data_IF_890825036949
#
_entry.id   IF_890825036949
#
_cell.length_a   1.000
_cell.length_b   1.000
_cell.length_c   1.000
_cell.angle_alpha   90.00
_cell.angle_beta   90.00
_cell.angle_gamma   90.00
#
_symmetry.space_group_name_H-M   'P 1'
#
loop_
_entity.id
_entity.type
_entity.pdbx_description
1 polymer ?
#
# COMPACT_ATOMS: atom_id res chain seq x y z
N UNK A 1 59.85 3.84 60.76
CA UNK A 1 58.76 3.41 59.70
C UNK A 1 57.95 4.69 60.21
N UNK A 2 57.23 4.94 59.35
CA UNK A 2 56.09 5.84 59.14
C UNK A 2 55.31 5.41 57.61
N UNK A 3 54.37 5.05 58.03
CA UNK A 3 53.03 4.81 56.56
C UNK A 3 52.66 5.79 56.71
N UNK A 4 52.42 6.55 55.50
CA UNK A 4 51.72 7.76 55.06
C UNK A 4 50.40 6.98 54.25
N UNK A 5 49.68 6.38 54.65
CA UNK A 5 48.42 5.89 54.39
C UNK A 5 47.48 7.31 53.22
N UNK A 6 47.93 6.88 52.00
CA UNK A 6 46.95 7.39 51.14
C UNK A 6 45.43 7.29 50.99
N UNK A 7 45.11 8.29 51.62
CA UNK A 7 43.03 8.12 51.49
C UNK A 7 42.93 8.31 50.45
N UNK A 8 42.49 7.80 49.68
CA UNK A 8 41.28 7.25 48.01
C UNK A 8 40.23 8.24 48.39
N UNK A 9 40.24 9.35 47.97
CA UNK A 9 38.90 10.31 47.68
C UNK A 9 37.93 9.34 46.89
N UNK A 10 36.68 8.77 47.72
CA UNK A 10 35.70 8.05 47.28
C UNK A 10 35.01 9.30 46.49
N UNK A 11 35.05 9.29 44.82
CA UNK A 11 34.73 10.22 43.85
C UNK A 11 32.74 10.12 43.73
N UNK A 12 32.03 10.30 44.71
CA UNK A 12 30.39 10.07 44.53
C UNK A 12 30.22 10.74 42.75
N UNK A 13 30.43 9.22 42.17
CA UNK A 13 29.91 9.48 40.97
C UNK A 13 28.49 9.78 40.48
N UNK A 14 27.89 10.63 40.13
CA UNK A 14 26.33 11.13 39.94
C UNK A 14 26.27 9.95 38.43
N UNK A 15 25.50 9.16 38.37
CA UNK A 15 25.45 8.12 37.48
C UNK A 15 24.93 9.05 36.24
N UNK A 16 24.11 10.21 35.94
CA UNK A 16 23.49 10.86 34.91
C UNK A 16 25.25 11.84 34.57
N UNK A 17 25.93 12.47 35.34
CA UNK A 17 27.11 12.87 34.71
C UNK A 17 27.69 11.67 33.82
N UNK A 18 28.50 10.51 34.40
CA UNK A 18 28.97 9.75 33.87
C UNK A 18 28.38 9.56 32.60
N UNK A 19 27.36 9.42 32.37
CA UNK A 19 26.44 8.90 30.89
C UNK A 19 26.44 10.52 29.91
N UNK A 20 26.39 11.47 30.33
CA UNK A 20 27.05 12.51 30.06
C UNK A 20 28.43 12.36 29.11
N UNK A 21 29.23 12.21 29.76
CA UNK A 21 30.43 12.52 29.63
C UNK A 21 30.81 11.58 28.27
N UNK A 22 29.81 9.92 28.90
CA UNK A 22 30.42 8.79 27.85
C UNK A 22 29.67 9.08 25.89
N UNK A 23 28.23 9.93 26.02
CA UNK A 23 27.50 10.31 24.69
C UNK A 23 28.83 11.31 24.20
N UNK A 24 29.02 12.25 24.93
CA UNK A 24 29.71 13.40 24.44
C UNK A 24 31.27 12.78 24.23
N UNK A 25 31.48 11.35 24.07
CA UNK A 25 32.91 11.66 23.78
C UNK A 25 33.20 11.07 22.33
N UNK A 26 34.48 11.93 21.57
CA UNK A 26 34.24 11.93 20.47
C UNK A 26 34.06 10.70 19.46
N UNK A 27 34.67 9.50 20.29
CA UNK A 27 34.45 7.60 19.69
C UNK A 27 32.89 7.25 19.75
N UNK A 28 32.14 8.04 20.40
CA UNK A 28 30.64 7.33 20.56
C UNK A 28 29.68 8.14 20.22
N UNK A 29 29.89 9.45 20.11
CA UNK A 29 29.25 10.38 19.75
C UNK A 29 28.50 9.98 18.53
N UNK A 30 29.29 9.37 17.46
CA UNK A 30 29.06 9.71 15.81
C UNK A 30 27.91 8.18 16.03
N UNK A 31 27.85 7.20 16.45
CA UNK A 31 27.20 5.80 16.77
C UNK A 31 26.07 6.49 17.54
N UNK A 32 25.88 7.31 18.61
CA UNK A 32 24.79 7.57 19.28
C UNK A 32 23.81 8.59 18.12
N UNK A 33 24.50 9.45 17.33
CA UNK A 33 23.76 10.56 16.10
C UNK A 33 22.90 9.71 15.47
N UNK A 34 24.19 8.33 14.84
CA UNK A 34 23.45 7.56 14.04
C UNK A 34 22.62 6.83 14.27
N UNK A 35 22.23 5.76 15.24
CA UNK A 35 21.37 5.43 15.90
C UNK A 35 19.86 6.15 16.16
N UNK A 36 20.40 7.47 16.54
CA UNK A 36 19.06 8.83 16.73
C UNK A 36 18.39 8.30 14.76
N UNK A 37 19.36 9.20 13.77
CA UNK A 37 18.72 9.25 12.67
C UNK A 37 17.99 7.71 11.90
N UNK A 38 18.45 7.13 12.44
CA UNK A 38 17.84 5.48 11.92
C UNK A 38 16.47 5.18 13.20
N UNK A 39 16.54 6.06 14.26
CA UNK A 39 15.39 5.32 14.67
C UNK A 39 14.03 6.59 13.93
N UNK A 40 14.22 7.61 14.08
CA UNK A 40 13.43 8.80 13.30
C UNK A 40 13.16 8.37 12.04
N UNK A 41 14.27 7.87 10.88
CA UNK A 41 13.78 7.19 9.29
C UNK A 41 12.55 5.86 9.94
N UNK A 42 12.89 5.18 11.07
CA UNK A 42 11.87 3.61 10.98
C UNK A 42 10.54 4.38 11.54
N UNK A 43 10.72 5.62 12.40
CA UNK A 43 9.55 6.05 12.53
C UNK A 43 8.14 6.63 11.39
N UNK A 44 9.18 7.36 10.76
CA UNK A 44 8.76 7.88 9.33
C UNK A 44 8.17 6.68 8.90
N UNK A 45 9.02 5.83 8.32
CA UNK A 45 8.90 5.00 7.46
C UNK A 45 7.71 3.97 7.69
N UNK A 46 7.52 3.88 9.26
CA UNK A 46 6.35 3.22 9.77
C UNK A 46 4.74 3.90 9.27
N UNK A 47 4.91 5.23 9.50
CA UNK A 47 3.95 6.27 9.38
C UNK A 47 3.70 6.37 7.55
N UNK A 48 4.46 6.16 6.72
CA UNK A 48 3.97 6.25 5.57
C UNK A 48 3.97 4.98 5.12
N UNK A 49 4.19 3.81 5.70
CA UNK A 49 3.34 2.64 5.86
C UNK A 49 2.09 2.43 5.77
N UNK A 50 1.79 3.07 6.90
CA UNK A 50 0.17 2.99 7.27
C UNK A 50 -0.28 3.76 6.39
N UNK A 51 -0.22 4.88 5.93
CA UNK A 51 -0.49 5.87 4.86
C UNK A 51 -0.63 4.82 3.37
N UNK A 52 0.16 4.16 3.26
CA UNK A 52 0.61 3.49 1.71
C UNK A 52 -0.64 2.80 1.90
N UNK A 53 -0.85 1.68 2.81
CA UNK A 53 -1.63 0.70 3.25
C UNK A 53 -3.19 1.14 2.97
N UNK A 54 -3.79 2.37 3.39
CA UNK A 54 -5.05 2.84 3.41
C UNK A 54 -4.90 3.20 2.14
N UNK A 55 -4.18 4.13 1.01
CA UNK A 55 -4.02 4.29 -0.24
C UNK A 55 -4.77 2.79 -1.07
N UNK A 56 -3.55 1.63 -0.86
CA UNK A 56 -3.87 0.48 -1.54
C UNK A 56 -5.34 -0.26 -1.60
N UNK A 57 -5.47 0.02 -0.24
CA UNK A 57 -7.02 -0.47 0.25
C UNK A 57 -8.23 0.33 -0.33
N UNK A 58 -7.87 1.76 -0.59
CA UNK A 58 -9.10 2.42 -1.36
C UNK A 58 -8.97 2.35 -2.83
N UNK A 59 -7.50 1.75 -3.84
CA UNK A 59 -7.52 1.75 -5.06
C UNK A 59 -7.90 0.44 -5.40
N UNK A 60 -7.60 -0.77 -4.00
CA UNK A 60 -8.31 -2.24 -4.63
C UNK A 60 -9.94 -2.02 -4.57
N UNK A 61 -10.60 -1.40 -3.47
CA UNK A 61 -12.03 -1.36 -3.47
C UNK A 61 -12.57 -0.24 -4.65
N UNK A 62 -12.00 0.54 -5.40
CA UNK A 62 -12.28 0.95 -6.91
C UNK A 62 -12.07 -0.02 -7.87
N UNK A 63 -11.06 -0.89 -8.12
CA UNK A 63 -10.90 -1.83 -8.80
C UNK A 63 -12.16 -2.66 -9.30
N UNK A 64 -12.15 -3.31 -7.58
CA UNK A 64 -12.97 -4.05 -7.15
C UNK A 64 -14.59 -3.43 -7.83
N UNK A 65 -15.12 -2.43 -7.63
CA UNK A 65 -15.91 -1.23 -8.28
C UNK A 65 -16.37 -2.01 -10.17
N UNK A 66 -15.34 -1.59 -10.31
CA UNK A 66 -15.19 -1.59 -11.78
C UNK A 66 -14.95 -3.10 -12.47
N UNK A 67 -14.54 -3.80 -11.82
CA UNK A 67 -14.46 -5.16 -12.54
C UNK A 67 -16.51 -5.66 -11.87
N UNK A 68 -16.94 -5.10 -10.90
CA UNK A 68 -18.09 -5.91 -11.10
C UNK A 68 -19.09 -5.09 -12.05
N UNK A 69 -18.68 -3.78 -12.21
CA UNK A 69 -19.29 -3.34 -13.22
C UNK A 69 -19.20 -3.40 -14.59
N UNK A 70 -18.18 -4.01 -14.95
CA UNK A 70 -17.20 -4.79 -16.31
C UNK A 70 -18.83 -5.99 -16.31
N UNK A 71 -18.67 -6.55 -15.34
CA UNK A 71 -19.20 -7.57 -14.93
C UNK A 71 -20.63 -7.99 -15.11
N UNK A 72 -21.23 -6.85 -14.91
CA UNK A 72 -23.01 -6.33 -15.24
C UNK A 72 -22.83 -6.27 -16.58
N UNK A 73 -21.60 -5.12 -17.02
CA UNK A 73 -22.03 -4.34 -18.50
C UNK A 73 -21.97 -5.61 -20.09
N UNK A 74 -21.21 -6.57 -19.39
CA UNK A 74 -20.62 -7.78 -19.97
C UNK A 74 -22.32 -8.93 -19.87
N UNK A 75 -22.73 -8.96 -18.72
CA UNK A 75 -24.04 -9.56 -18.44
C UNK A 75 -25.79 -8.56 -19.29
N UNK A 76 -25.59 -7.35 -19.26
CA UNK A 76 -26.39 -6.23 -20.25
C UNK A 76 -26.05 -6.55 -21.55
N UNK A 77 -24.81 -6.58 -21.80
CA UNK A 77 -24.33 -6.98 -23.50
C UNK A 77 -25.01 -8.08 -24.18
N UNK A 78 -24.55 -9.18 -23.65
CA UNK A 78 -25.04 -10.36 -24.04
C UNK A 78 -26.79 -10.71 -23.53
N UNK A 79 -27.46 -10.32 -22.89
CA UNK A 79 -28.95 -10.14 -22.58
C UNK A 79 -29.32 -9.39 -23.53
N UNK A 80 -29.02 -7.94 -24.06
CA UNK A 80 -29.31 -7.39 -25.13
C UNK A 80 -29.15 -7.99 -26.61
N UNK A 81 -27.84 -8.44 -26.86
CA UNK A 81 -27.76 -9.50 -27.89
C UNK A 81 -28.55 -10.44 -27.99
N UNK A 82 -29.05 -10.92 -26.56
CA UNK A 82 -29.34 -12.51 -27.28
C UNK A 82 -30.37 -12.76 -27.83
N UNK A 83 -30.83 -13.74 -28.93
CA UNK A 83 -31.50 -14.04 -30.00
C UNK A 83 -33.00 -14.25 -29.88
N UNK A 84 -33.66 -14.17 -28.05
CA UNK A 84 -35.22 -13.75 -27.69
C UNK A 84 -35.12 -12.46 -27.76
N UNK A 85 -34.16 -11.41 -27.23
CA UNK A 85 -34.52 -9.93 -27.49
C UNK A 85 -34.41 -9.32 -28.15
N UNK A 86 -33.60 -9.97 -29.44
CA UNK A 86 -33.11 -9.46 -30.79
C UNK A 86 -34.93 -9.42 -31.67
N UNK A 87 -35.22 -10.70 -31.50
CA UNK A 87 -36.67 -11.58 -31.84
C UNK A 87 -37.59 -10.32 -31.67
N UNK A 88 -37.54 -10.23 -30.20
CA UNK A 88 -38.35 -9.56 -29.84
C UNK A 88 -38.91 -8.22 -30.28
N UNK A 89 -37.74 -7.89 -30.84
CA UNK A 89 -37.20 -6.00 -30.60
C UNK A 89 -37.55 -6.10 -32.71
N UNK A 90 -37.11 -6.85 -33.31
CA UNK A 90 -37.25 -7.57 -34.52
C UNK A 90 -39.29 -7.44 -34.64
N UNK A 91 -39.73 -8.14 -33.97
CA UNK A 91 -41.54 -8.27 -33.95
C UNK A 91 -41.89 -7.08 -33.85
N UNK A 92 -41.19 -5.46 -32.93
CA UNK A 92 -41.70 -4.65 -32.39
C UNK A 92 -41.87 -3.83 -34.21
N UNK A 93 -40.52 -3.69 -34.47
CA UNK A 93 -40.16 -3.13 -36.35
C UNK A 93 -40.75 -3.77 -37.05
N UNK A 94 -41.68 -4.72 -37.11
CA UNK A 94 -41.60 -5.46 -37.98
C UNK A 94 -40.99 -6.01 -39.04
N UNK A 95 -39.85 -6.07 -38.73
CA UNK A 95 -38.85 -6.85 -39.02
C UNK A 95 -38.78 -8.45 -39.44
N UNK A 96 -38.72 -9.47 -40.35
CA UNK A 96 -38.48 -11.07 -40.83
C UNK A 96 -37.30 -11.27 -41.04
N UNK A 97 -37.17 -12.75 -40.36
CA UNK A 97 -36.10 -13.46 -40.12
C UNK A 97 -35.88 -12.89 -42.06
N UNK A 98 -34.41 -13.08 -42.24
CA UNK A 98 -33.81 -13.04 -43.37
C UNK A 98 -34.09 -14.60 -44.17
N UNK A 99 -34.38 -14.46 -45.91
CA UNK A 99 -34.23 -16.16 -46.47
C UNK A 99 -33.05 -16.89 -46.78
N UNK A 100 -32.81 -17.56 -47.04
CA UNK A 100 -31.33 -18.06 -47.57
C UNK A 100 -30.20 -17.24 -48.21
N UNK A 101 -31.04 -16.60 -49.42
CA UNK A 101 -30.49 -15.59 -50.46
C UNK A 101 -30.62 -14.60 -50.18
N UNK A 102 -30.30 -13.98 -48.85
CA UNK A 102 -30.41 -12.77 -48.45
C UNK A 102 -29.14 -12.51 -47.39
N UNK A 103 -28.66 -14.01 -46.78
CA UNK A 103 -27.42 -14.06 -46.13
C UNK A 103 -26.32 -14.20 -47.31
N UNK A 104 -25.18 -13.12 -46.37
CA UNK A 104 -24.30 -13.08 -47.36
C UNK A 104 -23.04 -12.99 -45.87
N UNK A 105 -21.80 -14.21 -46.58
CA UNK A 105 -21.15 -14.84 -45.11
C UNK A 105 -19.72 -14.26 -46.01
N UNK A 106 -19.11 -13.37 -45.27
CA UNK A 106 -17.84 -12.94 -45.62
C UNK A 106 -16.73 -14.00 -44.92
N UNK A 107 -15.75 -14.24 -45.68
CA UNK A 107 -14.56 -15.03 -45.22
C UNK A 107 -13.97 -14.22 -43.97
N UNK A 108 -13.40 -14.45 -43.07
CA UNK A 108 -12.30 -14.24 -41.78
C UNK A 108 -11.02 -13.30 -42.89
#
# INVERSE_FOLDING_TARGET
MATASRRSKSKNINPATALKDIIFSNQVFPFVLTFFVLGLLFVLFRMKGVELDYKITSVNKDIERVTLDNKELKAKKARLLSVKRLRKMAGKYGLKQPRQKQIIVLPD
#
